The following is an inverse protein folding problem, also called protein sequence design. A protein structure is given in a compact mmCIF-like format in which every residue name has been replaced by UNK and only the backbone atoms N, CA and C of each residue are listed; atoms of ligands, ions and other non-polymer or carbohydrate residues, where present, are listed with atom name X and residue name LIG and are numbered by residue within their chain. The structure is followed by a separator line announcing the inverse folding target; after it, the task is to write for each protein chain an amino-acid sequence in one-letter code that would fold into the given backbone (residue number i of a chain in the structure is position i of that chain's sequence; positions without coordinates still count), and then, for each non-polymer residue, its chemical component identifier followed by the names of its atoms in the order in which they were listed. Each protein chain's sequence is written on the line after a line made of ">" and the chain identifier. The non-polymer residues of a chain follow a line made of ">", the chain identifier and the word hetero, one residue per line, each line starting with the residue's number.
data_IF_843546665393
#
_entry.id   IF_843546665393
#
_cell.length_a   1.000
_cell.length_b   1.000
_cell.length_c   1.000
_cell.angle_alpha   90.00
_cell.angle_beta   90.00
_cell.angle_gamma   90.00
#
_symmetry.space_group_name_H-M   'P 1'
#
loop_
_entity.id
_entity.type
_entity.pdbx_description
1 polymer ?
#
# COMPACT_ATOMS: atom_id res chain seq x y z
N UNK A 1 -68.39 1.02 -19.14
CA UNK A 1 -67.19 0.83 -18.21
C UNK A 1 -65.78 1.45 -18.40
N UNK A 2 -65.61 2.81 -18.02
CA UNK A 2 -64.02 3.35 -18.76
C UNK A 2 -63.31 2.82 -17.72
N UNK A 3 -62.20 2.05 -17.78
CA UNK A 3 -60.36 2.06 -16.93
C UNK A 3 -60.04 2.96 -17.16
N UNK A 4 -59.53 3.69 -15.79
CA UNK A 4 -58.82 4.86 -15.72
C UNK A 4 -57.51 4.64 -16.17
N UNK A 5 -56.82 5.16 -17.02
CA UNK A 5 -55.68 5.29 -17.88
C UNK A 5 -54.56 5.64 -16.75
N UNK A 6 -54.66 6.06 -15.35
CA UNK A 6 -53.80 6.26 -14.46
C UNK A 6 -52.30 5.92 -13.95
N UNK A 7 -52.69 5.01 -14.39
CA UNK A 7 -51.53 3.84 -13.42
C UNK A 7 -50.39 3.49 -13.90
N UNK A 8 -50.03 4.11 -15.46
CA UNK A 8 -49.11 3.71 -16.45
C UNK A 8 -47.93 4.91 -16.34
N UNK A 9 -47.94 6.26 -15.43
CA UNK A 9 -46.81 7.01 -15.54
C UNK A 9 -46.11 6.95 -14.22
N UNK A 10 -46.63 6.06 -13.53
CA UNK A 10 -45.27 5.93 -12.08
C UNK A 10 -44.52 5.25 -12.04
N UNK A 11 -44.24 4.82 -13.08
CA UNK A 11 -43.33 3.45 -13.25
C UNK A 11 -42.19 3.92 -14.07
N UNK A 12 -42.20 4.94 -14.99
CA UNK A 12 -40.58 5.36 -15.24
C UNK A 12 -39.73 6.13 -14.36
N UNK A 13 -40.36 6.96 -13.45
CA UNK A 13 -39.87 7.64 -12.30
C UNK A 13 -39.26 6.78 -11.16
N UNK A 14 -40.04 5.74 -11.04
CA UNK A 14 -39.83 4.71 -9.80
C UNK A 14 -38.35 3.95 -10.54
N UNK A 15 -38.73 3.33 -11.95
CA UNK A 15 -37.56 2.86 -12.27
C UNK A 15 -36.29 4.01 -12.72
N UNK A 16 -36.43 5.14 -12.93
CA UNK A 16 -35.42 6.10 -12.51
C UNK A 16 -34.49 6.52 -11.07
N UNK A 17 -35.53 6.66 -10.27
CA UNK A 17 -35.32 6.32 -8.93
C UNK A 17 -34.37 5.60 -8.55
N UNK A 18 -34.52 4.17 -8.70
CA UNK A 18 -34.22 2.87 -8.78
C UNK A 18 -33.12 3.02 -8.80
N UNK A 19 -32.26 3.64 -10.27
CA UNK A 19 -31.54 3.29 -11.29
C UNK A 19 -30.42 4.54 -10.32
N UNK A 20 -31.08 5.64 -9.65
CA UNK A 20 -29.71 6.84 -9.19
C UNK A 20 -29.37 5.97 -7.87
N UNK A 21 -30.48 5.58 -7.22
CA UNK A 21 -30.21 5.44 -5.54
C UNK A 21 -28.92 4.13 -6.04
N UNK A 22 -29.30 3.17 -6.85
CA UNK A 22 -28.10 2.41 -6.59
C UNK A 22 -26.98 2.69 -7.15
N UNK A 23 -27.04 3.51 -8.27
CA UNK A 23 -25.58 4.48 -8.28
C UNK A 23 -24.69 5.01 -7.61
N UNK A 24 -25.30 5.37 -6.62
CA UNK A 24 -25.34 6.42 -5.74
C UNK A 24 -23.99 6.04 -5.10
N UNK A 25 -23.66 4.71 -4.62
CA UNK A 25 -22.64 4.09 -3.62
C UNK A 25 -21.47 4.00 -4.72
N UNK A 26 -21.23 3.76 -5.62
CA UNK A 26 -20.20 3.51 -6.55
C UNK A 26 -19.15 5.15 -6.85
N UNK A 27 -19.39 6.36 -5.78
CA UNK A 27 -19.26 7.53 -5.91
C UNK A 27 -17.93 7.39 -4.82
N UNK A 28 -18.75 6.61 -3.56
CA UNK A 28 -17.93 6.82 -2.19
C UNK A 28 -16.72 5.93 -1.91
N UNK A 29 -16.15 4.89 -2.77
CA UNK A 29 -15.01 4.39 -2.86
C UNK A 29 -13.62 5.24 -3.16
N UNK A 30 -13.49 6.39 -3.32
CA UNK A 30 -12.45 7.03 -4.18
C UNK A 30 -12.85 8.14 -2.34
N UNK A 31 -13.44 8.56 -1.59
CA UNK A 31 -12.96 9.44 -0.28
C UNK A 31 -12.07 8.34 1.13
N UNK A 32 -12.79 6.68 0.60
CA UNK A 32 -11.62 6.45 1.82
C UNK A 32 -10.30 5.68 1.23
N UNK A 33 -9.98 6.26 0.27
CA UNK A 33 -8.67 5.93 -0.39
C UNK A 33 -7.39 6.74 0.30
N UNK A 34 -7.90 7.80 0.89
CA UNK A 34 -6.99 8.67 1.23
C UNK A 34 -6.42 9.87 0.36
N UNK A 35 -5.47 10.81 0.68
CA UNK A 35 -4.03 11.61 -0.27
C UNK A 35 -3.46 10.02 -0.28
N UNK A 36 -2.33 10.54 -1.81
CA UNK A 36 -0.73 9.41 -1.30
C UNK A 36 -0.09 10.07 -0.40
N UNK A 37 0.23 9.32 0.71
CA UNK A 37 1.07 9.95 1.89
C UNK A 37 2.26 9.95 1.02
N UNK A 38 3.20 11.04 1.10
CA UNK A 38 3.99 11.41 0.65
C UNK A 38 5.27 10.87 1.34
N UNK A 39 6.35 10.15 0.49
CA UNK A 39 7.41 9.33 1.50
C UNK A 39 8.43 10.33 2.24
N UNK A 40 8.33 10.31 3.47
CA UNK A 40 9.65 10.69 3.80
C UNK A 40 11.18 11.46 3.16
N UNK A 41 10.96 12.70 3.83
CA UNK A 41 12.75 12.98 3.13
C UNK A 41 13.64 12.27 3.14
N UNK A 42 14.42 11.87 2.47
CA UNK A 42 15.61 11.33 2.06
C UNK A 42 16.53 11.52 3.13
N UNK A 43 17.05 10.60 4.42
CA UNK A 43 18.27 11.20 4.91
C UNK A 43 19.02 9.99 5.45
N UNK A 44 20.33 10.65 5.87
CA UNK A 44 21.77 9.89 5.52
C UNK A 44 21.67 8.11 6.04
N UNK A 45 20.68 7.72 6.82
CA UNK A 45 20.33 6.52 6.59
C UNK A 45 19.34 5.86 5.80
N UNK A 46 19.35 4.36 5.53
CA UNK A 46 17.94 4.20 4.94
C UNK A 46 16.63 4.62 5.77
N UNK A 47 15.57 4.43 5.05
CA UNK A 47 14.26 4.77 6.05
C UNK A 47 13.01 4.02 5.44
N UNK A 48 12.53 3.46 6.84
CA UNK A 48 10.93 2.21 6.63
C UNK A 48 10.50 2.86 5.96
N UNK A 49 9.15 3.19 4.86
CA UNK A 49 8.32 3.64 4.56
C UNK A 49 7.08 2.37 4.59
N UNK A 50 5.63 2.91 4.34
CA UNK A 50 4.64 2.41 4.91
C UNK A 50 4.30 1.83 3.55
N UNK A 51 3.52 0.84 3.16
CA UNK A 51 3.17 0.35 2.27
C UNK A 51 2.16 1.51 0.84
N UNK A 52 1.89 2.11 1.42
CA UNK A 52 0.72 3.38 0.46
C UNK A 52 2.12 3.93 0.09
N UNK A 53 3.39 4.75 1.04
CA UNK A 53 4.43 5.33 0.60
C UNK A 53 5.39 4.77 -0.61
N UNK A 54 5.44 3.48 -0.64
CA UNK A 54 5.93 2.66 -1.35
C UNK A 54 5.46 2.91 -2.79
N UNK A 55 4.18 3.32 -2.84
CA UNK A 55 3.74 3.14 -4.26
C UNK A 55 4.17 4.49 -5.06
N UNK A 56 4.77 5.34 -4.68
CA UNK A 56 5.14 6.47 -5.02
C UNK A 56 6.68 6.15 -5.33
N UNK A 57 7.52 4.96 -5.26
CA UNK A 57 8.63 4.58 -5.05
C UNK A 57 9.45 3.61 -6.38
N UNK A 58 10.34 3.72 -6.45
CA UNK A 58 10.72 1.96 -7.69
C UNK A 58 11.33 1.26 -6.95
N UNK A 59 10.89 0.07 -7.25
CA UNK A 59 11.65 -1.08 -6.42
C UNK A 59 13.04 -1.42 -6.71
N UNK A 60 13.79 -1.17 -6.73
CA UNK A 60 15.17 -1.80 -6.74
C UNK A 60 15.37 -2.82 -6.34
N UNK A 61 15.90 -3.70 -5.39
CA UNK A 61 15.73 -4.95 -4.87
C UNK A 61 14.97 -5.42 -3.95
N UNK A 62 15.68 -6.84 -3.47
CA UNK A 62 15.37 -7.15 -1.96
C UNK A 62 15.90 -7.64 -1.19
N UNK A 63 15.82 -8.49 0.14
CA UNK A 63 16.53 -8.98 0.81
C UNK A 63 15.76 -9.83 1.46
N UNK A 64 16.89 -11.29 2.25
CA UNK A 64 16.25 -11.91 2.75
C UNK A 64 17.02 -11.86 4.07
N UNK A 65 17.07 -11.35 5.32
CA UNK A 65 18.02 -11.75 6.62
C UNK A 65 17.52 -12.75 7.45
N UNK A 66 18.50 -13.32 7.90
CA UNK A 66 18.82 -14.21 9.13
C UNK A 66 19.43 -14.00 10.04
N UNK A 67 18.78 -13.66 11.64
CA UNK A 67 19.99 -12.86 12.60
C UNK A 67 19.23 -13.67 13.93
N UNK A 68 20.22 -14.11 14.56
CA UNK A 68 20.25 -14.49 16.10
C UNK A 68 20.34 -13.42 16.80
N UNK A 69 19.06 -13.20 17.90
CA UNK A 69 18.46 -11.96 18.68
C UNK A 69 17.37 -11.90 18.19
N UNK A 70 16.78 -10.34 18.51
CA UNK A 70 15.79 -10.14 18.69
C UNK A 70 15.02 -9.24 17.13
N UNK A 71 13.71 -9.17 17.07
CA UNK A 71 13.21 -8.27 15.79
C UNK A 71 14.22 -7.12 15.60
N UNK A 72 13.99 -6.43 16.52
CA UNK A 72 15.14 -5.31 16.23
C UNK A 72 16.52 -5.59 15.60
N UNK A 73 17.08 -6.85 15.86
CA UNK A 73 18.32 -6.92 15.80
C UNK A 73 18.07 -7.45 13.93
N UNK A 74 17.11 -8.04 12.96
CA UNK A 74 16.56 -8.30 12.17
C UNK A 74 16.56 -6.93 11.15
N UNK A 75 15.30 -5.73 12.23
CA UNK A 75 15.23 -4.42 11.00
C UNK A 75 16.33 -3.77 11.01
N UNK A 76 17.25 -3.79 12.49
CA UNK A 76 18.86 -3.36 11.71
C UNK A 76 19.40 -3.66 10.83
N UNK A 77 19.79 -5.03 10.54
CA UNK A 77 20.80 -5.51 9.27
C UNK A 77 20.11 -5.57 8.13
N UNK A 78 17.81 -4.99 7.73
CA UNK A 78 17.68 -4.67 6.77
C UNK A 78 18.22 -3.55 6.67
N UNK A 79 18.00 -2.60 7.69
CA UNK A 79 18.25 -1.41 7.29
C UNK A 79 19.94 -1.05 6.67
N UNK A 80 20.88 -1.75 7.68
CA UNK A 80 22.61 -1.77 7.56
C UNK A 80 22.39 -2.39 5.92
N UNK A 81 21.76 -3.13 5.35
CA UNK A 81 22.14 -3.54 3.98
C UNK A 81 21.30 -2.68 3.32
N UNK A 82 20.12 -2.26 3.48
CA UNK A 82 19.50 -1.34 2.63
C UNK A 82 20.57 0.00 2.55
N UNK A 83 21.52 0.55 3.76
CA UNK A 83 22.39 1.69 3.64
C UNK A 83 23.66 1.27 2.92
N UNK A 84 24.00 -0.18 2.84
CA UNK A 84 24.94 -0.72 1.77
C UNK A 84 24.35 -0.32 0.60
N UNK A 85 23.62 -1.21 -0.11
CA UNK A 85 23.15 -0.90 -0.98
C UNK A 85 22.86 1.09 -1.93
N UNK A 86 23.20 2.05 -1.15
CA UNK A 86 22.56 3.09 -1.15
C UNK A 86 21.37 2.82 -1.38
N UNK A 87 20.18 2.44 -1.17
CA UNK A 87 18.69 2.22 -1.19
C UNK A 87 18.21 3.14 -0.30
N UNK A 88 17.70 4.28 -0.66
CA UNK A 88 16.83 5.51 0.40
C UNK A 88 15.63 4.93 0.93
N UNK A 89 15.40 4.22 0.52
CA UNK A 89 14.19 3.55 1.09
C UNK A 89 14.18 1.96 1.53
N UNK A 90 13.36 1.72 2.42
CA UNK A 90 13.22 0.01 2.41
C UNK A 90 11.74 -0.28 3.03
N UNK A 91 11.20 -1.33 2.71
CA UNK A 91 9.61 -1.44 3.27
C UNK A 91 10.39 -3.22 3.91
N UNK A 92 9.54 -3.35 4.68
CA UNK A 92 9.68 -4.76 6.02
C UNK A 92 8.45 -5.43 5.26
N UNK A 93 8.58 -6.69 4.89
CA UNK A 93 7.75 -7.27 3.85
C UNK A 93 7.18 -8.46 4.74
N UNK A 94 7.97 -9.01 5.64
CA UNK A 94 7.42 -10.12 6.54
C UNK A 94 8.68 -9.82 8.13
N UNK A 95 8.43 -10.61 8.93
CA UNK A 95 9.48 -10.96 10.12
C UNK A 95 8.59 -11.81 10.76
N UNK A 96 9.34 -13.27 11.11
CA UNK A 96 8.91 -14.43 11.71
C UNK A 96 10.08 -14.88 12.43
N UNK A 97 9.71 -15.27 14.10
CA UNK A 97 10.62 -16.00 14.62
C UNK A 97 11.02 -17.45 13.85
N UNK A 98 11.94 -17.68 14.06
CA UNK A 98 12.47 -18.80 13.18
C UNK A 98 12.43 -20.45 14.46
N UNK A 99 11.02 -20.50 14.71
CA UNK A 99 10.91 -21.38 16.09
C UNK A 99 11.23 -23.30 15.96
N UNK A 100 11.39 -22.99 14.87
CA UNK A 100 11.74 -25.08 14.15
C UNK A 100 13.83 -25.09 14.03
N UNK A 101 14.05 -24.20 14.14
CA UNK A 101 15.74 -24.29 13.21
C UNK A 101 16.47 -23.42 14.47
N UNK A 102 16.15 -22.66 14.97
CA UNK A 102 17.20 -21.84 16.03
C UNK A 102 16.27 -21.62 16.81
N UNK A 103 16.07 -21.34 18.17
CA UNK A 103 15.65 -20.77 19.03
C UNK A 103 16.29 -19.30 19.01
N UNK A 104 15.45 -18.39 19.62
CA UNK A 104 16.38 -17.08 19.47
C UNK A 104 16.51 -16.55 17.90
N UNK A 105 16.29 -16.76 16.86
CA UNK A 105 16.58 -16.82 15.17
C UNK A 105 14.95 -15.95 15.16
N UNK A 106 15.56 -14.64 14.06
CA UNK A 106 14.51 -13.95 13.85
C UNK A 106 15.14 -13.76 11.85
N UNK A 107 13.85 -14.46 10.78
CA UNK A 107 13.93 -14.31 9.58
C UNK A 107 12.94 -13.29 8.78
N UNK A 108 14.03 -11.98 8.48
CA UNK A 108 12.97 -10.58 8.13
C UNK A 108 13.06 -11.11 6.05
N UNK A 109 12.20 -10.36 5.46
CA UNK A 109 12.02 -9.91 3.85
C UNK A 109 11.89 -8.95 3.97
N UNK A 110 12.59 -8.07 3.16
CA UNK A 110 12.39 -6.66 2.42
C UNK A 110 12.46 -6.20 1.26
N UNK A 111 12.09 -5.41 0.87
CA UNK A 111 12.38 -4.80 -0.35
C UNK A 111 12.59 -3.12 -0.41
N UNK A 112 14.09 -3.10 -1.45
CA UNK A 112 14.33 -1.64 -1.40
C UNK A 112 13.96 -0.78 -2.46
N UNK A 113 14.18 0.39 -2.41
CA UNK A 113 13.31 1.69 -3.17
C UNK A 113 14.13 2.52 -3.24
N UNK A 114 14.20 3.48 -4.27
CA UNK A 114 14.65 4.68 -4.66
C UNK A 114 13.53 5.67 -5.32
N UNK A 115 14.02 6.66 -5.05
CA UNK A 115 13.01 7.96 -6.05
C UNK A 115 12.22 7.52 -7.17
N UNK A 116 11.32 8.08 -7.54
CA UNK A 116 10.67 7.69 -9.32
C UNK A 116 12.12 8.89 -9.77
N UNK A 117 12.66 8.68 -11.52
CA UNK A 117 13.13 9.45 -12.08
C UNK A 117 12.63 10.81 -12.51
N UNK A 118 13.04 12.04 -11.80
CA UNK A 118 12.34 13.35 -12.15
C UNK A 118 12.35 13.30 -13.50
N UNK A 119 10.99 13.80 -14.45
CA UNK A 119 10.76 13.39 -15.69
C UNK A 119 11.48 14.40 -16.57
N UNK A 120 12.33 13.82 -17.67
CA UNK A 120 13.36 15.40 -18.04
C UNK A 120 12.02 16.25 -18.57
N UNK A 121 12.91 17.12 -17.92
CA UNK A 121 12.35 18.59 -18.78
C UNK A 121 12.46 18.66 -20.09
N UNK A 122 11.39 19.27 -20.93
CA UNK A 122 11.48 19.32 -22.74
C UNK A 122 12.54 20.65 -22.72
#
# INVERSE_FOLDING_TARGET
>A
MTRPSWLLNLMPLHRAFVVAVLSMPLAGCRLLAGKPMQPPPPAEQSVEVSREQSYLLEKTGAVSVNVRGSLDDAVREIQRQADAQGAPYYRVVSLNEEEHVRQDSWRGYAVFYRPLPAAPHP
#
